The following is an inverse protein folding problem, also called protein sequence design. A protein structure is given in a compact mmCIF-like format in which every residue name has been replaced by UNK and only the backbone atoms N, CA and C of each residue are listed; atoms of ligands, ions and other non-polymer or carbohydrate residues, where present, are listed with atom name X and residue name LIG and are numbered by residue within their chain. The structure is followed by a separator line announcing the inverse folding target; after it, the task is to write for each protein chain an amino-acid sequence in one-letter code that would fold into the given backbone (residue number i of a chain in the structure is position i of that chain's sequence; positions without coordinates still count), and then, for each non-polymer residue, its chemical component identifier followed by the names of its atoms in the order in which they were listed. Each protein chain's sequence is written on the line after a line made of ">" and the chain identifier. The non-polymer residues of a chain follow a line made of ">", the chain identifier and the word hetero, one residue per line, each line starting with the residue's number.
data_IF_599359426949
#
_entry.id   IF_599359426949
#
_cell.length_a   1.000
_cell.length_b   1.000
_cell.length_c   1.000
_cell.angle_alpha   90.00
_cell.angle_beta   90.00
_cell.angle_gamma   90.00
#
_symmetry.space_group_name_H-M   'P 1'
#
loop_
_entity.id
_entity.type
_entity.pdbx_description
1 polymer ?
#
# COMPACT_ATOMS: atom_id res chain seq x y z
N UNK A 1 -14.23 -13.83 -16.33
CA UNK A 1 -13.89 -13.22 -15.32
C UNK A 1 -13.14 -13.25 -14.21
N UNK A 2 -12.01 -13.24 -14.02
CA UNK A 2 -10.76 -14.16 -13.06
C UNK A 2 -11.04 -13.05 -11.73
N UNK A 3 -11.75 -13.31 -10.27
CA UNK A 3 -11.24 -12.80 -9.67
C UNK A 3 -10.59 -12.66 -8.85
N UNK A 4 -9.42 -12.21 -8.29
CA UNK A 4 -8.25 -12.27 -7.50
C UNK A 4 -8.74 -12.01 -5.73
N UNK A 5 -8.87 -12.99 -5.01
CA UNK A 5 -9.23 -12.79 -3.67
C UNK A 5 -8.41 -12.70 -2.76
N UNK A 6 -8.03 -11.73 -1.74
CA UNK A 6 -7.48 -11.61 -0.63
C UNK A 6 -7.35 -11.68 0.26
N UNK A 7 -6.81 -12.81 1.19
CA UNK A 7 -6.96 -13.31 2.49
C UNK A 7 -6.51 -11.94 3.82
N UNK A 8 -7.10 -11.03 4.14
CA UNK A 8 -6.60 -10.15 5.01
C UNK A 8 -6.34 -10.46 6.42
N UNK A 9 -7.26 -11.30 6.95
CA UNK A 9 -7.52 -11.87 8.17
C UNK A 9 -6.45 -12.12 8.94
N UNK A 10 -5.46 -12.29 8.46
CA UNK A 10 -4.38 -12.45 9.19
C UNK A 10 -2.94 -11.43 9.64
N UNK A 11 -2.84 -11.08 8.15
CA UNK A 11 -1.45 -9.91 7.89
C UNK A 11 -2.29 -9.33 6.88
N UNK A 12 -2.29 -8.11 6.99
CA UNK A 12 -2.81 -6.96 5.81
C UNK A 12 -1.28 -6.27 5.64
N UNK A 13 0.22 -6.63 5.46
CA UNK A 13 0.97 -5.70 5.64
C UNK A 13 1.23 -5.70 4.29
N UNK A 14 1.83 -4.63 3.63
CA UNK A 14 2.29 -4.46 2.08
C UNK A 14 3.47 -5.63 1.83
N UNK A 15 4.12 -6.27 2.66
CA UNK A 15 4.90 -7.49 2.47
C UNK A 15 4.11 -8.51 2.76
N UNK A 16 3.03 -9.02 3.29
CA UNK A 16 2.02 -10.04 3.21
C UNK A 16 1.63 -10.29 1.73
N UNK A 17 0.85 -8.49 1.25
CA UNK A 17 0.37 -8.55 0.40
C UNK A 17 1.23 -9.02 -1.14
N UNK A 18 2.57 -8.33 -1.21
CA UNK A 18 3.32 -8.86 -2.42
C UNK A 18 2.97 -10.17 -2.34
N UNK A 19 3.82 -10.78 -1.22
CA UNK A 19 4.12 -12.56 -1.08
C UNK A 19 2.77 -13.16 -1.58
N UNK A 20 1.48 -12.77 -1.49
CA UNK A 20 0.49 -13.21 -1.91
C UNK A 20 0.63 -13.23 -2.85
N UNK A 21 0.74 -12.64 -3.81
CA UNK A 21 0.52 -11.72 -5.37
C UNK A 21 1.50 -12.46 -6.02
N UNK A 22 3.13 -12.05 -5.63
CA UNK A 22 3.84 -13.21 -5.75
C UNK A 22 3.47 -14.75 -5.81
N UNK A 23 3.11 -15.25 -5.16
CA UNK A 23 2.75 -16.94 -4.55
C UNK A 23 1.76 -17.27 -5.81
N UNK A 24 0.62 -16.22 -6.48
CA UNK A 24 -0.06 -16.29 -7.40
C UNK A 24 0.40 -16.14 -8.99
N UNK A 25 1.41 -15.94 -8.80
CA UNK A 25 2.78 -16.10 -10.03
C UNK A 25 3.48 -17.59 -10.51
N UNK A 26 3.47 -17.97 -11.70
CA UNK A 26 4.38 -19.00 -12.31
C UNK A 26 6.30 -18.73 -11.80
N UNK A 27 7.15 -19.89 -11.66
CA UNK A 27 8.36 -18.82 -11.79
C UNK A 27 8.72 -18.05 -12.96
N UNK A 28 8.53 -18.29 -14.07
CA UNK A 28 8.85 -17.00 -15.24
C UNK A 28 8.34 -15.70 -14.87
N UNK A 29 6.95 -15.92 -14.73
CA UNK A 29 6.51 -14.32 -14.47
C UNK A 29 6.82 -13.70 -12.93
N UNK A 30 7.02 -14.36 -11.55
CA UNK A 30 7.65 -14.04 -11.02
C UNK A 30 9.35 -13.18 -10.97
N UNK A 31 10.20 -14.34 -11.80
CA UNK A 31 11.20 -13.84 -12.50
C UNK A 31 11.23 -12.61 -13.42
N UNK A 32 10.29 -12.29 -14.32
CA UNK A 32 10.08 -11.31 -14.80
C UNK A 32 9.45 -10.06 -13.69
N UNK A 33 8.48 -10.10 -13.01
CA UNK A 33 8.70 -9.25 -12.00
C UNK A 33 9.62 -8.94 -11.17
N UNK A 34 10.49 -9.74 -10.74
CA UNK A 34 11.40 -9.01 -9.83
C UNK A 34 12.64 -8.13 -10.65
N UNK A 35 13.04 -8.98 -12.06
CA UNK A 35 13.80 -8.01 -13.38
C UNK A 35 12.87 -6.34 -13.15
N UNK A 36 11.76 -6.84 -13.28
CA UNK A 36 10.93 -5.19 -13.71
C UNK A 36 10.75 -4.29 -12.38
N UNK A 37 10.74 -4.61 -11.00
CA UNK A 37 11.01 -3.45 -9.78
C UNK A 37 12.74 -3.43 -9.97
N UNK A 38 13.19 -4.04 -10.14
CA UNK A 38 14.79 -3.72 -10.26
C UNK A 38 14.87 -2.49 -11.76
N UNK A 39 14.04 -2.66 -12.83
CA UNK A 39 14.55 -2.25 -13.47
C UNK A 39 13.86 -0.71 -13.85
N UNK A 40 12.72 -0.53 -12.52
CA UNK A 40 11.86 0.61 -12.52
C UNK A 40 12.41 1.60 -12.19
N UNK A 41 13.79 1.51 -11.17
CA UNK A 41 14.53 2.53 -10.95
C UNK A 41 13.90 3.52 -9.92
N UNK A 42 13.45 2.93 -9.04
CA UNK A 42 13.23 3.96 -8.14
C UNK A 42 14.43 3.86 -7.04
N UNK A 43 14.66 5.20 -6.83
CA UNK A 43 16.15 5.98 -6.21
C UNK A 43 15.91 5.31 -4.33
N UNK A 44 16.88 4.87 -3.86
CA UNK A 44 17.23 4.85 -3.02
C UNK A 44 17.35 6.41 -1.56
N UNK A 45 16.56 6.98 -1.82
CA UNK A 45 16.42 8.67 -0.82
C UNK A 45 14.96 8.74 -0.17
N UNK A 46 14.92 9.69 0.34
CA UNK A 46 13.84 9.74 1.15
C UNK A 46 13.17 10.91 0.16
N UNK A 47 11.89 10.47 0.19
CA UNK A 47 10.45 11.89 -0.22
C UNK A 47 10.20 12.30 0.50
N UNK A 48 10.07 13.97 0.83
CA UNK A 48 9.39 14.22 1.72
C UNK A 48 8.11 14.77 1.49
N UNK A 49 7.58 14.78 0.27
CA UNK A 49 6.10 15.37 -0.14
C UNK A 49 6.05 14.68 -0.71
N UNK A 50 4.14 14.97 -1.41
CA UNK A 50 3.65 14.35 -2.60
C UNK A 50 4.38 14.80 -3.76
N UNK A 51 4.55 15.89 -4.27
CA UNK A 51 4.99 16.28 -5.11
C UNK A 51 6.50 15.52 -5.43
N UNK A 52 7.15 15.37 -4.48
CA UNK A 52 8.19 14.24 -5.02
C UNK A 52 8.13 13.09 -5.12
N UNK A 53 7.64 12.38 -4.05
CA UNK A 53 6.71 11.08 -5.02
C UNK A 53 6.71 11.43 -6.72
N UNK A 54 5.82 11.81 -6.60
CA UNK A 54 4.66 12.16 -8.23
C UNK A 54 6.10 12.11 -9.11
N UNK A 55 7.10 13.10 -9.02
CA UNK A 55 7.91 12.98 -9.61
C UNK A 55 9.06 12.34 -9.84
N UNK A 56 9.17 11.50 -9.00
CA UNK A 56 9.53 10.37 -8.87
C UNK A 56 9.11 9.24 -9.48
N UNK A 57 7.67 9.01 -9.51
CA UNK A 57 6.68 8.17 -10.19
C UNK A 57 6.92 8.14 -11.63
N UNK A 58 7.13 9.36 -12.24
CA UNK A 58 7.04 9.79 -13.66
C UNK A 58 7.73 9.52 -14.30
N UNK A 59 9.77 9.75 -14.12
CA UNK A 59 10.60 8.74 -13.82
C UNK A 59 10.60 7.58 -14.52
N UNK A 60 9.94 6.54 -13.51
CA UNK A 60 10.26 5.41 -13.31
C UNK A 60 9.88 4.75 -14.56
N UNK A 61 10.61 3.76 -14.85
CA UNK A 61 10.60 2.69 -16.24
C UNK A 61 9.93 1.59 -15.93
N UNK A 62 8.36 1.90 -16.14
CA UNK A 62 7.20 1.32 -15.61
C UNK A 62 5.94 1.24 -16.47
N UNK A 63 5.00 0.53 -17.16
CA UNK A 63 3.86 1.33 -18.02
C UNK A 63 2.95 2.48 -16.95
N UNK A 64 2.24 2.94 -17.99
CA UNK A 64 1.31 3.91 -17.44
C UNK A 64 0.33 3.48 -16.43
N UNK A 65 -0.24 2.36 -16.83
CA UNK A 65 -1.31 1.99 -15.49
C UNK A 65 -0.56 1.36 -14.17
N UNK A 66 0.90 1.11 -14.13
CA UNK A 66 1.41 1.15 -12.74
C UNK A 66 1.94 2.49 -12.64
N UNK A 67 1.95 3.11 -13.19
CA UNK A 67 2.26 4.94 -12.99
C UNK A 67 0.78 5.52 -12.13
N UNK A 68 -0.18 4.93 -12.89
CA UNK A 68 -1.00 5.65 -12.53
C UNK A 68 -1.83 5.42 -11.54
N UNK A 69 -1.59 3.68 -11.16
CA UNK A 69 -1.83 3.20 -9.80
C UNK A 69 -1.05 3.60 -8.45
N UNK A 70 -0.15 3.90 -8.90
CA UNK A 70 1.26 4.22 -7.94
C UNK A 70 0.77 5.57 -7.16
N UNK A 71 0.14 6.58 -8.33
CA UNK A 71 -0.19 8.19 -7.95
C UNK A 71 -1.79 8.24 -7.32
N UNK A 72 -2.37 7.01 -7.26
CA UNK A 72 -3.97 6.75 -6.87
C UNK A 72 -3.19 6.46 -5.02
N UNK A 73 -2.64 5.43 -5.10
CA UNK A 73 -2.24 4.81 -3.76
C UNK A 73 -1.28 6.40 -2.97
N UNK A 74 -0.50 7.06 -3.42
CA UNK A 74 0.28 7.83 -3.11
C UNK A 74 -0.50 9.39 -2.37
N UNK A 75 -1.80 9.39 -3.36
CA UNK A 75 -2.90 10.89 -3.10
C UNK A 75 -3.72 10.39 -1.88
N UNK A 76 -3.74 8.57 -1.84
CA UNK A 76 -4.30 8.20 -0.24
C UNK A 76 -3.34 8.75 0.85
N UNK A 77 -2.43 8.19 0.54
CA UNK A 77 -1.52 8.64 1.52
C UNK A 77 -1.89 9.90 2.29
N UNK A 78 -1.37 10.69 1.28
CA UNK A 78 -1.05 11.72 1.79
C UNK A 78 -2.35 12.61 2.13
N UNK A 79 -3.54 12.22 1.63
CA UNK A 79 -5.22 12.46 2.26
C UNK A 79 -5.22 12.75 3.77
N UNK A 80 -4.93 10.97 3.94
CA UNK A 80 -4.48 10.13 5.31
C UNK A 80 -3.49 11.18 6.30
N UNK A 81 -2.54 11.80 5.87
CA UNK A 81 -1.59 12.44 6.75
C UNK A 81 -2.11 13.83 6.69
N UNK A 82 -2.46 14.06 6.10
CA UNK A 82 -2.65 15.58 5.49
C UNK A 82 -4.17 15.58 6.70
N UNK A 83 -5.30 14.68 6.77
CA UNK A 83 -6.15 14.74 8.19
C UNK A 83 -5.62 14.83 9.33
N UNK A 84 -4.73 13.61 9.24
CA UNK A 84 -3.87 13.63 11.14
C UNK A 84 -2.87 14.72 11.38
N UNK A 85 -2.84 15.89 10.48
CA UNK A 85 -1.70 16.86 10.60
C UNK A 85 -2.36 18.04 10.73
N UNK A 86 -3.68 17.89 10.01
CA UNK A 86 -4.96 19.17 9.86
C UNK A 86 -3.97 19.93 9.08
N UNK A 87 -3.50 20.16 7.95
CA UNK A 87 -2.93 20.55 7.19
C UNK A 87 -3.67 20.39 5.47
N UNK A 88 -3.21 21.35 4.79
CA UNK A 88 -3.15 20.68 3.29
C UNK A 88 -2.85 19.78 2.74
N UNK A 89 -3.01 19.67 1.52
CA UNK A 89 -2.68 17.75 0.96
C UNK A 89 -1.32 18.29 0.53
N UNK A 90 -1.09 19.35 -0.26
CA UNK A 90 0.22 19.91 -0.73
C UNK A 90 1.24 19.93 0.09
N UNK A 91 0.96 20.52 1.54
CA UNK A 91 1.82 20.81 2.48
C UNK A 91 1.57 19.70 3.85
N UNK A 92 1.63 18.28 3.31
CA UNK A 92 1.90 17.26 4.24
C UNK A 92 3.19 16.42 3.59
N UNK A 93 3.85 16.61 4.89
CA UNK A 93 4.91 16.07 5.01
C UNK A 93 5.41 14.78 5.17
N UNK A 94 5.85 14.02 4.43
CA UNK A 94 6.06 12.16 4.95
C UNK A 94 7.63 12.00 6.10
N UNK A 95 6.78 11.43 6.77
CA UNK A 95 7.73 10.54 7.61
C UNK A 95 8.27 9.38 7.02
N UNK A 96 7.30 8.58 7.26
CA UNK A 96 7.70 7.02 6.72
C UNK A 96 6.82 6.56 5.57
N UNK A 97 6.29 6.98 4.99
CA UNK A 97 5.50 6.48 3.75
C UNK A 97 6.43 6.92 2.47
N UNK A 98 7.45 8.34 2.78
CA UNK A 98 8.20 8.66 1.81
C UNK A 98 9.96 7.52 1.63
N UNK A 99 9.76 6.73 2.16
CA UNK A 99 10.88 6.31 1.95
C UNK A 99 11.63 5.50 0.60
N UNK A 100 12.61 5.77 -0.11
CA UNK A 100 12.19 4.90 -1.30
C UNK A 100 12.51 3.35 -1.44
N UNK A 101 12.37 3.07 0.08
CA UNK A 101 11.99 1.44 0.63
C UNK A 101 10.46 1.11 0.11
N UNK A 102 9.51 2.08 0.55
CA UNK A 102 8.55 2.11 0.81
C UNK A 102 7.44 2.43 -0.77
N UNK A 103 8.43 3.16 -1.83
CA UNK A 103 7.91 3.60 -2.77
C UNK A 103 8.26 2.50 -3.75
N UNK A 104 9.19 1.47 -3.52
CA UNK A 104 9.92 0.31 -3.99
C UNK A 104 8.60 -0.76 -3.99
N UNK A 105 8.07 -0.91 -2.86
CA UNK A 105 6.98 -1.90 -2.47
C UNK A 105 6.15 -1.79 -3.09
N UNK A 106 5.48 -0.32 -3.21
CA UNK A 106 4.36 -0.31 -3.43
C UNK A 106 4.12 0.01 -5.08
N UNK A 107 5.81 0.08 -6.23
CA UNK A 107 5.90 -0.42 -7.42
C UNK A 107 5.21 -1.70 -7.64
N UNK A 108 6.41 -2.36 -6.91
CA UNK A 108 6.07 -4.17 -7.09
C UNK A 108 4.80 -4.50 -6.53
N UNK A 109 3.76 -4.18 -5.58
CA UNK A 109 2.55 -4.66 -5.54
C UNK A 109 1.58 -4.16 -6.50
N UNK A 110 2.05 -3.14 -7.36
CA UNK A 110 1.26 -2.21 -8.30
C UNK A 110 1.96 -3.50 -10.02
N UNK A 111 2.78 -3.62 -10.16
CA UNK A 111 3.74 -4.68 -11.04
C UNK A 111 2.87 -5.46 -11.11
N UNK A 112 2.83 -6.57 -10.02
CA UNK A 112 2.49 -7.71 -9.31
C UNK A 112 0.88 -7.71 -10.12
N UNK A 113 0.17 -6.74 -9.35
CA UNK A 113 -1.52 -6.82 -9.97
C UNK A 113 -1.55 -6.74 -11.42
N UNK A 114 -0.40 -5.59 -11.94
CA UNK A 114 -0.78 -5.75 -13.63
C UNK A 114 -0.13 -6.94 -14.45
N UNK A 115 0.69 -7.45 -13.64
CA UNK A 115 1.17 -9.09 -13.99
C UNK A 115 -0.06 -10.02 -13.97
N UNK A 116 -1.11 -10.19 -13.05
CA UNK A 116 -1.67 -11.02 -12.59
C UNK A 116 -3.05 -10.97 -13.80
N UNK A 117 -3.47 -9.25 -14.06
CA UNK A 117 -4.22 -8.51 -14.70
C UNK A 117 -5.90 -9.48 -14.30
N UNK A 118 -6.56 -9.24 -12.90
CA UNK A 118 -7.47 -9.68 -12.66
C UNK A 118 -8.76 -8.69 -12.89
N UNK A 119 -9.71 -9.52 -13.32
CA UNK A 119 -11.36 -8.73 -13.89
C UNK A 119 -11.27 -7.74 -12.61
N UNK A 120 -11.24 -8.18 -11.50
CA UNK A 120 -11.82 -7.97 -10.15
C UNK A 120 -10.93 -8.47 -9.02
N UNK A 121 -11.02 -7.63 -7.53
CA UNK A 121 -10.28 -8.53 -7.07
C UNK A 121 -10.85 -7.86 -5.27
N UNK A 122 -11.32 -8.83 -4.71
CA UNK A 122 -11.96 -9.27 -3.49
C UNK A 122 -11.32 -9.41 -2.24
N UNK A 123 -11.42 -9.23 -1.41
CA UNK A 123 -10.61 -9.35 0.19
C UNK A 123 -12.04 -9.61 1.54
N UNK A 124 -11.34 -10.13 2.01
CA UNK A 124 -11.32 -10.09 3.27
C UNK A 124 -11.81 -9.12 4.02
N UNK A 125 -12.44 -8.95 5.35
CA UNK A 125 -12.15 -7.93 6.40
C UNK A 125 -10.59 -7.81 6.88
N UNK A 126 -10.65 -6.36 6.92
CA UNK A 126 -8.86 -6.05 7.31
C UNK A 126 -8.41 -6.43 8.55
N UNK A 127 -7.59 -6.72 8.81
CA UNK A 127 -6.71 -7.60 10.43
C UNK A 127 -5.69 -6.30 10.26
N UNK A 128 -6.13 -5.41 11.23
CA UNK A 128 -5.46 -4.23 12.03
C UNK A 128 -4.30 -4.41 12.63
N UNK A 129 -4.92 -5.23 13.70
CA UNK A 129 -4.06 -5.53 15.01
C UNK A 129 -3.98 -5.08 16.22
N UNK A 130 -3.25 -4.87 16.99
CA UNK A 130 -3.77 -4.22 18.81
C UNK A 130 -2.15 -3.99 19.10
N UNK A 131 -2.40 -2.85 20.05
CA UNK A 131 -0.75 -2.76 20.82
C UNK A 131 -0.92 -1.59 20.47
N UNK A 132 0.75 -1.10 20.57
CA UNK A 132 1.56 0.18 20.05
C UNK A 132 2.39 0.05 19.22
N UNK A 133 3.04 0.93 18.43
CA UNK A 133 4.09 1.21 17.51
C UNK A 133 4.76 2.13 17.72
N UNK A 134 6.23 1.81 17.76
CA UNK A 134 6.87 3.18 17.76
C UNK A 134 7.35 3.76 16.22
N UNK A 135 7.27 5.09 15.87
CA UNK A 135 7.81 5.51 14.65
C UNK A 135 8.25 7.14 15.15
N UNK A 136 8.74 7.57 13.77
CA UNK A 136 9.13 9.16 14.09
C UNK A 136 8.10 10.17 15.05
N UNK A 137 6.77 9.92 15.11
CA UNK A 137 5.81 10.25 15.57
C UNK A 137 5.73 10.25 17.33
N UNK A 138 6.43 9.44 17.75
CA UNK A 138 6.71 8.49 19.26
C UNK A 138 5.67 7.17 19.23
N UNK A 139 5.31 6.96 20.58
CA UNK A 139 4.45 5.40 20.19
C UNK A 139 2.80 6.00 20.03
N UNK A 140 2.13 5.13 19.00
CA UNK A 140 0.78 5.04 18.70
C UNK A 140 0.07 4.57 18.50
N UNK A 141 -1.34 4.43 19.11
CA UNK A 141 -1.84 2.73 19.54
C UNK A 141 -2.06 2.39 17.55
N UNK A 142 -2.33 1.28 17.76
CA UNK A 142 -2.80 0.61 16.39
C UNK A 142 -3.89 0.15 16.39
N UNK A 143 -5.11 0.39 15.39
CA UNK A 143 -4.25 1.01 13.96
C UNK A 143 -3.50 2.59 14.45
N UNK A 144 -2.30 2.89 13.22
CA UNK A 144 -1.72 4.22 13.56
C UNK A 144 -2.85 5.46 13.10
N UNK A 145 -2.79 6.84 13.48
CA UNK A 145 -4.00 7.38 12.89
C UNK A 145 -4.14 7.61 11.24
N UNK A 146 -2.98 7.40 10.72
CA UNK A 146 -3.27 7.55 9.38
C UNK A 146 -3.77 5.86 9.07
N UNK A 147 -3.67 4.94 9.55
CA UNK A 147 -4.03 3.68 9.02
C UNK A 147 -5.56 4.02 9.35
N UNK A 148 -5.69 4.04 10.39
CA UNK A 148 -7.25 4.30 10.58
C UNK A 148 -8.30 5.54 9.99
N UNK A 149 -7.72 6.45 9.54
CA UNK A 149 -8.31 7.72 8.62
C UNK A 149 -8.51 7.06 7.28
N UNK A 150 -7.70 5.65 6.96
CA UNK A 150 -8.05 5.46 5.11
C UNK A 150 -8.98 4.61 5.76
N UNK A 151 -9.24 3.42 6.57
CA UNK A 151 -10.17 2.03 6.84
C UNK A 151 -11.51 2.81 7.34
N UNK A 152 -11.59 4.38 7.95
CA UNK A 152 -12.51 4.82 7.92
C UNK A 152 -13.84 4.99 6.94
N UNK A 153 -12.78 5.21 5.78
CA UNK A 153 -13.58 5.26 4.12
C UNK A 153 -14.66 4.12 4.05
N UNK A 154 -14.87 3.08 5.08
CA UNK A 154 -15.87 1.98 4.85
C UNK A 154 -15.31 0.56 4.38
N UNK A 155 -13.72 0.67 4.78
CA UNK A 155 -13.31 -1.15 4.60
C UNK A 155 -13.70 -1.58 6.13
N UNK A 156 -13.90 -2.62 5.82
CA UNK A 156 -14.03 -3.03 7.10
C UNK A 156 -13.18 -4.11 7.59
N UNK A 157 -13.18 -3.61 9.02
CA UNK A 157 -11.93 -4.63 9.90
C UNK A 157 -12.62 -5.70 10.82
N UNK A 158 -11.65 -6.63 10.81
CA UNK A 158 -11.69 -8.29 11.82
C UNK A 158 -11.45 -7.66 12.88
N UNK A 159 -13.34 -8.13 13.71
CA UNK A 159 -13.78 -8.09 14.99
C UNK A 159 -12.49 -7.83 16.18
N UNK A 160 -12.21 -9.33 16.14
CA UNK A 160 -11.09 -9.92 16.63
C UNK A 160 -9.53 -9.17 16.21
N UNK A 161 -8.70 -8.80 16.81
CA UNK A 161 -7.70 -8.20 16.61
C UNK A 161 -6.58 -9.00 17.20
N UNK A 162 -5.88 -9.44 16.32
CA UNK A 162 -4.54 -9.88 16.73
C UNK A 162 -3.42 -9.21 17.38
N UNK A 163 -2.59 -9.64 18.15
CA UNK A 163 -0.98 -8.90 18.28
C UNK A 163 0.06 -7.93 17.67
N UNK A 164 0.21 -7.09 17.92
CA UNK A 164 1.31 -6.16 16.98
C UNK A 164 0.01 -5.44 15.59
N UNK A 165 1.06 -4.73 14.72
CA UNK A 165 0.78 -4.24 13.66
C UNK A 165 0.48 -4.89 12.65
N UNK A 166 -0.61 -4.89 12.19
CA UNK A 166 -1.05 -5.87 10.85
C UNK A 166 -1.46 -5.21 9.76
N UNK A 167 -1.47 -3.35 9.71
CA UNK A 167 -2.18 -2.79 8.66
C UNK A 167 -1.47 -1.57 8.94
N UNK A 168 -0.42 -1.22 8.24
CA UNK A 168 0.64 -0.19 7.89
C UNK A 168 -0.65 0.73 7.20
N UNK A 169 0.03 2.09 7.24
CA UNK A 169 -1.01 3.38 6.07
C UNK A 169 -0.69 2.82 4.82
N UNK A 170 0.42 2.48 4.52
CA UNK A 170 0.35 2.35 2.56
C UNK A 170 -0.21 0.61 2.15
N UNK A 171 -0.11 -0.07 3.55
CA UNK A 171 -1.51 -1.14 3.50
C UNK A 171 -2.19 -0.82 3.23
N UNK A 172 -3.14 0.02 3.93
CA UNK A 172 -4.50 0.67 3.94
C UNK A 172 -4.48 0.78 2.53
N UNK A 173 -3.46 2.00 2.29
CA UNK A 173 -3.65 2.88 0.86
C UNK A 173 -3.73 1.90 -0.08
N UNK A 174 -3.08 0.79 -0.06
CA UNK A 174 -2.88 -0.51 -1.57
C UNK A 174 -4.68 -1.15 -1.55
N UNK A 175 -5.10 -1.46 -0.20
CA UNK A 175 -6.23 -2.43 -0.20
C UNK A 175 -7.33 -1.37 -0.61
N UNK A 176 -7.20 0.43 0.24
CA UNK A 176 -8.11 0.88 -0.63
C UNK A 176 -8.13 1.31 -2.03
N UNK A 177 -7.06 1.71 -2.80
CA UNK A 177 -7.14 1.36 -4.17
C UNK A 177 -7.45 0.24 -5.06
N UNK A 178 -6.77 -1.08 -4.66
CA UNK A 178 -6.75 -2.44 -5.33
C UNK A 178 -8.26 -3.13 -5.32
N UNK A 179 -8.63 -2.95 -4.02
CA UNK A 179 -9.93 -4.07 -3.68
C UNK A 179 -11.53 -3.85 -3.90
N UNK A 180 -12.01 -4.12 -4.90
CA UNK A 180 -13.12 -4.02 -5.25
C UNK A 180 -14.80 -4.14 -4.77
N UNK A 181 -14.16 -5.43 -3.97
CA UNK A 181 -15.28 -5.20 -2.43
C UNK A 181 -14.46 -6.14 -1.47
N UNK A 182 -15.65 -6.44 -0.69
CA UNK A 182 -15.23 -7.13 0.66
C UNK A 182 -16.48 -7.95 1.04
N UNK A 183 -15.86 -9.12 1.86
CA UNK A 183 -16.82 -10.28 2.12
C UNK A 183 -17.73 -9.01 2.89
N UNK A 184 -19.19 -9.75 3.60
CA UNK A 184 -19.50 -9.46 4.27
C UNK A 184 -19.37 -10.26 5.43
#
# INVERSE_FOLDING_TARGET
>A
MTVLHLDLTHDATRRSLLADLRARLDAAARAALDAAVEAAGVPERHHHDLPDVLATIDGLQASSRVKDDMRAVYRILAEAEASVHGCAVDETHFHEVGNGEAVRNVCAVCLAVEALAPDRIAATPVQVGSGTVTCAHGELPIPAPATAAILDSGIPVCAERLDGERCTPTSAALVKHFVDEFDA
#
